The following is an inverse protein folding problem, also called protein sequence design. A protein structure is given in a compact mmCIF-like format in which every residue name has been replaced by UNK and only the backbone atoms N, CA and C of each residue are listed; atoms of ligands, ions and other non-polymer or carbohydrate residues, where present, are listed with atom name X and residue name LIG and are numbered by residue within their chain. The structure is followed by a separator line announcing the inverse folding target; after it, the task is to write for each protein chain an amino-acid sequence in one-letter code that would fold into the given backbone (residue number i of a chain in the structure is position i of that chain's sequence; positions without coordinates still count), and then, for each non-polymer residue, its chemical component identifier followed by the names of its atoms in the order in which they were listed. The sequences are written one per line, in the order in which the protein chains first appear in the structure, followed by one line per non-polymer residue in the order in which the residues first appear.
data_IF_735205030614
#
_entry.id   IF_735205030614
#
_cell.length_a   1.000
_cell.length_b   1.000
_cell.length_c   1.000
_cell.angle_alpha   90.00
_cell.angle_beta   90.00
_cell.angle_gamma   90.00
#
_symmetry.space_group_name_H-M   'P 1'
#
loop_
_entity.id
_entity.type
_entity.pdbx_description
1 polymer ?
#
# COMPACT_ATOMS: atom_id res chain seq x y z
N UNK A 1 11.65 14.51 8.55
CA UNK A 1 10.56 15.04 7.74
C UNK A 1 9.25 14.66 9.35
N UNK A 2 9.16 16.01 9.48
CA UNK A 2 7.92 16.60 10.14
C UNK A 2 6.69 17.17 9.73
N UNK A 3 5.52 16.01 10.70
CA UNK A 3 3.94 15.55 10.15
C UNK A 3 3.23 17.26 10.17
N UNK A 4 3.72 18.00 11.37
CA UNK A 4 3.12 19.09 11.71
C UNK A 4 2.20 19.77 10.40
N UNK A 5 0.93 20.32 10.31
CA UNK A 5 0.54 21.12 9.31
C UNK A 5 0.44 20.79 7.62
N UNK A 6 0.99 18.82 7.63
CA UNK A 6 1.02 18.11 6.30
C UNK A 6 0.26 17.94 6.10
N UNK A 7 -0.54 18.34 4.77
CA UNK A 7 -1.71 17.63 4.10
C UNK A 7 -1.57 16.57 3.38
N UNK A 8 -2.02 15.04 4.42
CA UNK A 8 -2.04 14.11 3.68
C UNK A 8 -3.16 13.53 3.41
N UNK A 9 -2.96 12.46 1.92
CA UNK A 9 -3.54 11.23 1.33
C UNK A 9 -3.76 10.12 1.66
N UNK A 10 -4.42 9.54 2.00
CA UNK A 10 -4.51 8.27 2.02
C UNK A 10 -5.36 6.94 1.33
N UNK A 11 -5.34 6.19 0.94
CA UNK A 11 -6.08 5.35 0.23
C UNK A 11 -6.32 4.01 1.31
N UNK A 12 -7.52 3.34 1.29
CA UNK A 12 -7.73 2.42 2.31
C UNK A 12 -7.59 2.32 3.57
N UNK A 13 -7.60 4.16 4.06
CA UNK A 13 -7.37 4.81 5.52
C UNK A 13 -7.92 4.02 6.60
N UNK A 14 -9.24 3.42 6.20
CA UNK A 14 -10.31 3.16 7.66
C UNK A 14 -9.62 2.00 8.20
N UNK A 15 -8.99 0.96 7.40
CA UNK A 15 -8.47 -0.30 8.25
C UNK A 15 -7.54 -0.77 8.07
N UNK A 16 -6.83 -1.59 8.66
CA UNK A 16 -5.65 -2.51 8.56
C UNK A 16 -4.52 -2.09 8.69
N UNK A 17 -3.43 -1.67 7.70
CA UNK A 17 -2.50 -1.05 7.79
C UNK A 17 -2.65 0.32 7.45
N UNK A 18 -3.47 1.04 6.64
CA UNK A 18 -4.01 1.77 6.11
C UNK A 18 -4.54 2.79 7.62
N UNK A 19 -5.08 2.20 8.61
CA UNK A 19 -5.71 2.85 9.71
C UNK A 19 -4.30 2.61 10.48
N UNK A 20 -3.78 2.10 10.99
CA UNK A 20 -2.72 1.97 11.86
C UNK A 20 -1.20 3.30 11.46
N UNK A 21 -1.25 3.21 9.82
CA UNK A 21 -0.62 4.61 9.24
C UNK A 21 -1.13 5.89 9.84
N UNK A 22 -2.05 6.22 9.66
CA UNK A 22 -3.37 7.04 10.10
C UNK A 22 -2.76 7.47 11.38
N UNK A 23 -3.03 6.13 12.40
CA UNK A 23 -2.78 6.79 13.84
C UNK A 23 -1.31 7.13 14.03
N UNK A 24 -0.29 6.07 13.22
CA UNK A 24 1.05 6.40 13.93
C UNK A 24 1.35 8.11 13.01
N UNK A 25 0.70 8.58 12.19
CA UNK A 25 0.98 10.16 11.60
C UNK A 25 0.50 11.19 12.46
N UNK A 26 -0.61 10.61 13.26
CA UNK A 26 -1.74 11.06 14.30
C UNK A 26 -0.67 11.38 15.49
N UNK A 27 -0.30 10.56 15.95
CA UNK A 27 0.90 10.74 17.12
C UNK A 27 2.10 11.12 16.88
N UNK A 28 2.58 11.31 15.83
CA UNK A 28 3.61 12.41 15.38
C UNK A 28 3.27 13.70 14.67
N UNK A 29 2.26 14.30 15.13
CA UNK A 29 1.61 15.52 15.25
C UNK A 29 1.25 15.91 13.79
N UNK A 30 0.63 14.67 12.54
CA UNK A 30 -0.42 14.99 12.07
C UNK A 30 -1.48 15.12 12.42
N UNK A 31 -2.44 16.48 11.46
CA UNK A 31 -3.56 16.75 12.30
C UNK A 31 -4.20 17.24 10.85
N UNK A 32 -4.24 16.68 8.94
CA UNK A 32 -4.80 16.95 7.91
C UNK A 32 -4.79 15.75 7.64
N UNK A 33 -6.05 14.83 7.14
CA UNK A 33 -5.37 14.06 6.59
C UNK A 33 -6.95 13.84 5.86
N UNK A 34 -6.49 13.22 4.28
CA UNK A 34 -8.18 12.47 3.33
C UNK A 34 -7.97 11.52 3.20
N UNK A 35 -8.77 10.94 3.33
CA UNK A 35 -9.17 9.15 3.50
C UNK A 35 -9.99 9.28 2.03
N UNK A 36 -9.52 8.18 1.51
CA UNK A 36 -10.42 7.74 0.00
C UNK A 36 -10.40 6.52 0.20
N UNK A 37 -11.86 5.73 -0.04
CA UNK A 37 -12.03 4.22 0.32
C UNK A 37 -13.99 4.18 0.11
N UNK A 38 -13.90 3.14 -0.26
CA UNK A 38 -16.16 2.91 -0.17
C UNK A 38 -16.48 2.79 0.83
N UNK A 39 -16.37 2.82 1.88
CA UNK A 39 -17.02 2.91 3.07
C UNK A 39 -16.99 4.03 3.80
N UNK A 40 -18.03 4.77 3.74
CA UNK A 40 -17.89 6.35 4.29
C UNK A 40 -18.47 6.27 5.59
N UNK A 41 -19.33 5.07 5.82
CA UNK A 41 -19.09 5.28 7.33
C UNK A 41 -17.85 4.64 8.26
N UNK A 42 -17.33 4.10 7.80
CA UNK A 42 -15.56 3.60 8.10
C UNK A 42 -14.55 4.33 8.41
N UNK A 43 -14.99 5.51 7.19
CA UNK A 43 -13.97 7.30 7.40
C UNK A 43 -14.15 7.67 8.25
N UNK A 44 -15.77 7.62 8.70
CA UNK A 44 -16.50 8.76 9.15
C UNK A 44 -15.99 8.27 10.77
N UNK A 45 -16.01 6.77 11.30
CA UNK A 45 -15.77 6.37 12.71
C UNK A 45 -14.09 6.43 12.29
N UNK A 46 -13.21 6.39 11.48
CA UNK A 46 -12.12 6.83 11.98
C UNK A 46 -11.58 8.22 12.45
N UNK A 47 -12.37 9.15 11.58
CA UNK A 47 -12.29 10.44 12.10
C UNK A 47 -12.39 10.51 13.49
N UNK A 48 -13.62 9.72 13.92
CA UNK A 48 -14.06 10.34 15.21
C UNK A 48 -12.98 9.73 16.34
N UNK A 49 -12.25 8.61 16.48
CA UNK A 49 -11.21 8.27 16.71
C UNK A 49 -10.17 9.56 17.24
N UNK A 50 -9.67 10.41 16.32
CA UNK A 50 -9.27 11.47 16.36
C UNK A 50 -9.08 12.87 16.30
N UNK A 51 -9.44 13.27 17.53
CA UNK A 51 -10.43 14.31 17.60
C UNK A 51 -9.94 15.83 16.74
N UNK A 52 -8.87 16.01 17.01
CA UNK A 52 -7.85 16.95 16.99
C UNK A 52 -7.35 16.95 15.70
N UNK A 53 -7.68 15.99 14.67
CA UNK A 53 -7.35 16.14 13.31
C UNK A 53 -8.91 16.43 13.08
N UNK A 54 -8.27 17.17 11.44
CA UNK A 54 -9.43 17.22 10.00
C UNK A 54 -9.30 16.45 9.36
N UNK A 55 -10.44 15.63 9.09
CA UNK A 55 -10.90 14.24 8.04
C UNK A 55 -11.40 15.51 7.07
N UNK A 56 -11.03 14.87 5.47
CA UNK A 56 -11.63 15.24 4.43
C UNK A 56 -11.80 14.12 4.03
N UNK A 57 -13.15 13.24 3.61
CA UNK A 57 -13.48 11.85 3.18
C UNK A 57 -14.61 12.05 1.81
N UNK A 58 -13.27 11.21 1.06
CA UNK A 58 -13.37 10.99 -0.29
C UNK A 58 -13.70 9.70 -0.68
N UNK A 59 -14.86 8.99 -0.62
CA UNK A 59 -15.82 8.34 -0.86
C UNK A 59 -15.94 7.75 -2.54
N UNK A 60 -15.28 6.05 -2.54
CA UNK A 60 -15.45 6.01 -3.85
C UNK A 60 -13.97 4.99 -3.93
N UNK A 61 -13.83 4.25 -5.02
CA UNK A 61 -13.55 2.94 -5.65
C UNK A 61 -12.02 3.98 -5.98
N UNK A 62 -10.58 3.42 -5.88
CA UNK A 62 -9.57 4.07 -6.42
C UNK A 62 -9.13 3.20 -7.85
N UNK A 63 -10.09 2.10 -8.32
CA UNK A 63 -9.65 1.60 -9.17
C UNK A 63 -10.82 2.14 -10.63
N UNK A 64 -11.27 3.24 -10.15
CA UNK A 64 -12.45 4.11 -11.23
C UNK A 64 -11.93 5.46 -11.46
N UNK A 65 -11.27 5.58 -12.35
CA UNK A 65 -10.70 6.93 -12.97
C UNK A 65 -11.55 8.47 -12.84
N UNK A 66 -12.56 8.25 -12.89
CA UNK A 66 -13.53 9.38 -12.99
C UNK A 66 -13.81 9.27 -11.01
N UNK A 67 -13.58 8.46 -10.27
CA UNK A 67 -13.32 9.13 -9.03
C UNK A 67 -12.16 9.65 -8.39
N UNK A 68 -11.25 9.06 -8.90
CA UNK A 68 -9.70 9.91 -8.86
C UNK A 68 -9.75 11.05 -9.30
N UNK A 69 -10.21 11.34 -10.70
CA UNK A 69 -10.30 13.13 -11.06
C UNK A 69 -11.11 13.92 -9.75
N UNK A 70 -12.43 13.48 -9.43
CA UNK A 70 -13.41 14.22 -8.72
C UNK A 70 -12.63 14.25 -7.46
N UNK A 71 -11.74 13.27 -6.40
CA UNK A 71 -11.44 13.54 -5.44
C UNK A 71 -10.33 14.30 -5.61
N UNK A 72 -9.62 14.13 -6.58
CA UNK A 72 -8.22 14.87 -6.53
C UNK A 72 -9.01 16.75 -6.77
N UNK A 73 -9.58 17.31 -7.84
CA UNK A 73 -10.63 18.25 -8.13
C UNK A 73 -11.21 18.64 -6.82
N UNK A 74 -11.59 17.96 -5.43
CA UNK A 74 -12.22 18.70 -4.76
C UNK A 74 -10.90 18.67 -3.64
N UNK A 75 -9.69 18.01 -3.71
CA UNK A 75 -8.83 18.45 -2.70
C UNK A 75 -7.87 19.84 -3.07
N UNK A 76 -7.72 19.88 -4.45
CA UNK A 76 -7.50 21.31 -5.09
C UNK A 76 -7.75 22.24 -4.72
N UNK A 77 -9.81 22.44 -4.68
CA UNK A 77 -10.11 23.32 -4.40
C UNK A 77 -10.20 23.79 -3.01
N UNK A 78 -10.17 23.01 -2.08
CA UNK A 78 -9.99 22.81 -0.61
C UNK A 78 -8.92 23.22 -0.01
N UNK A 79 -7.58 22.17 -0.64
CA UNK A 79 -6.55 22.33 -0.03
C UNK A 79 -5.12 22.99 -1.03
N UNK A 80 -5.20 23.28 -2.12
CA UNK A 80 -4.37 24.15 -3.03
C UNK A 80 -3.12 23.23 -3.58
N UNK A 81 -2.47 22.55 -2.48
CA UNK A 81 -1.49 21.22 -2.57
C UNK A 81 -1.46 20.33 -1.75
N UNK A 82 -0.65 19.33 -1.70
CA UNK A 82 -0.98 18.33 -0.87
C UNK A 82 0.78 17.82 -0.23
N UNK A 83 1.56 17.04 0.48
CA UNK A 83 2.53 16.72 0.91
C UNK A 83 3.16 15.34 0.87
N UNK A 84 1.61 14.82 1.32
CA UNK A 84 2.14 13.18 1.21
C UNK A 84 0.71 12.26 0.95
N UNK A 85 1.32 11.71 -0.08
CA UNK A 85 0.60 10.51 -1.00
C UNK A 85 0.58 9.33 -0.47
N UNK A 86 -0.25 8.85 0.08
CA UNK A 86 -0.10 7.10 0.50
C UNK A 86 -0.79 5.96 -0.04
N UNK A 87 -0.43 5.81 -1.31
CA UNK A 87 -1.07 4.22 -1.84
C UNK A 87 -1.30 2.71 -1.31
N UNK A 88 -2.07 2.60 -0.21
CA UNK A 88 -2.08 2.08 0.62
C UNK A 88 -3.99 0.75 0.37
N UNK A 89 -4.12 1.18 -0.24
CA UNK A 89 -5.72 -0.02 -0.72
C UNK A 89 -5.48 -0.89 -1.27
N UNK A 90 -5.83 -1.91 -1.39
CA UNK A 90 -5.54 -2.79 -2.02
C UNK A 90 -6.11 -4.21 -1.83
N UNK A 91 -6.81 -5.42 -2.75
CA UNK A 91 -7.50 -6.83 -2.68
C UNK A 91 -6.45 -7.63 -3.11
N UNK A 92 -7.16 -9.08 -2.73
CA UNK A 92 -5.92 -9.90 -2.88
C UNK A 92 -7.68 -10.90 -3.49
N UNK A 93 -7.34 -11.86 -4.31
CA UNK A 93 -7.74 -13.53 -4.06
C UNK A 93 -6.29 -14.09 -4.95
N UNK A 94 -6.64 -15.80 -4.45
CA UNK A 94 -5.59 -16.01 -4.04
C UNK A 94 -6.33 -17.79 -4.17
N UNK A 95 -5.20 -18.68 -5.30
CA UNK A 95 -5.71 -20.01 -5.49
C UNK A 95 -5.33 -20.58 -6.18
N UNK A 96 -5.46 -21.53 -6.99
CA UNK A 96 -4.71 -22.20 -8.69
C UNK A 96 -5.46 -20.81 -9.31
N UNK A 97 -4.06 -20.97 -10.27
CA UNK A 97 -4.36 -19.77 -11.20
C UNK A 97 -5.97 -19.68 -11.88
N UNK A 98 -5.73 -21.22 -12.14
CA UNK A 98 -7.22 -21.64 -13.13
C UNK A 98 -8.22 -21.57 -12.22
N UNK A 99 -8.41 -21.52 -11.12
CA UNK A 99 -9.28 -21.34 -10.22
C UNK A 99 -9.82 -19.65 -10.20
N UNK A 100 -9.09 -19.12 -10.37
CA UNK A 100 -9.50 -17.51 -9.96
C UNK A 100 -10.18 -17.40 -10.77
N UNK A 101 -11.20 -16.18 -10.85
CA UNK A 101 -11.71 -15.81 -11.74
C UNK A 101 -11.46 -14.71 -12.48
N UNK A 102 -11.62 -14.29 -13.68
CA UNK A 102 -11.18 -12.66 -14.95
C UNK A 102 -11.07 -11.64 -13.73
N UNK A 103 -12.34 -11.63 -13.49
CA UNK A 103 -13.00 -10.60 -12.93
C UNK A 103 -11.88 -9.94 -11.52
N UNK A 104 -11.90 -11.03 -10.50
CA UNK A 104 -10.81 -10.87 -9.34
C UNK A 104 -9.21 -10.82 -10.12
N UNK A 105 -9.00 -11.17 -11.04
CA UNK A 105 -7.67 -11.00 -11.50
C UNK A 105 -7.35 -9.61 -12.20
N UNK A 106 -8.58 -8.81 -12.96
CA UNK A 106 -8.63 -7.31 -13.66
C UNK A 106 -8.77 -6.29 -12.01
N UNK A 107 -9.72 -7.17 -11.25
CA UNK A 107 -10.01 -5.63 -9.83
C UNK A 107 -8.59 -5.66 -9.11
N UNK A 108 -7.61 -6.83 -8.83
CA UNK A 108 -6.23 -6.69 -8.50
C UNK A 108 -5.13 -6.04 -9.43
N UNK A 109 -5.54 -6.07 -10.26
CA UNK A 109 -4.71 -5.34 -11.54
C UNK A 109 -5.05 -3.65 -11.40
N UNK A 110 -6.80 -3.47 -11.46
CA UNK A 110 -6.85 -2.13 -11.41
C UNK A 110 -6.93 -1.70 -9.54
N UNK A 111 -7.04 -1.92 -8.68
CA UNK A 111 -7.32 -1.21 -7.60
C UNK A 111 -5.85 -1.50 -7.02
N UNK A 112 -4.63 -2.56 -7.00
CA UNK A 112 -3.45 -2.28 -6.30
C UNK A 112 -2.23 -1.79 -7.23
N UNK A 113 -2.28 -1.38 -8.40
CA UNK A 113 -1.77 -0.75 -9.64
C UNK A 113 -2.22 0.39 -10.20
N UNK A 114 -3.09 0.01 -11.44
CA UNK A 114 -3.66 1.32 -12.16
C UNK A 114 -4.04 2.68 -11.30
N UNK A 115 -4.74 1.89 -10.20
CA UNK A 115 -5.31 3.07 -8.87
C UNK A 115 -4.64 3.71 -8.59
N UNK A 116 -3.60 3.46 -7.86
CA UNK A 116 -2.19 3.78 -7.73
C UNK A 116 -1.43 4.99 -8.65
N UNK A 117 -1.05 4.47 -9.45
CA UNK A 117 -0.94 5.16 -10.86
C UNK A 117 -1.54 6.10 -10.89
N UNK A 118 -2.68 6.47 -11.22
CA UNK A 118 -3.61 7.06 -11.79
C UNK A 118 -4.07 8.17 -10.70
N UNK A 119 -3.61 7.76 -9.20
CA UNK A 119 -4.12 8.77 -8.08
C UNK A 119 -2.75 9.64 -8.11
N UNK A 120 -1.72 9.11 -8.73
CA UNK A 120 -0.34 9.69 -8.32
C UNK A 120 -0.07 10.50 -9.82
N UNK A 121 -0.60 10.23 -10.65
CA UNK A 121 -1.13 11.20 -11.55
C UNK A 121 -1.22 12.33 -11.54
N UNK A 122 -2.82 12.23 -11.18
CA UNK A 122 -3.20 13.41 -10.79
C UNK A 122 -2.61 13.95 -9.94
N UNK A 123 -2.35 13.55 -9.01
CA UNK A 123 -1.68 14.13 -7.33
C UNK A 123 -0.97 15.37 -7.38
N UNK A 124 0.29 14.22 -8.59
CA UNK A 124 1.71 15.24 -8.76
C UNK A 124 1.69 16.74 -9.29
N UNK A 125 0.79 17.45 -9.60
CA UNK A 125 0.55 19.15 -9.53
C UNK A 125 0.05 19.72 -8.20
N UNK A 126 -0.29 18.21 -7.39
CA UNK A 126 -0.43 19.39 -5.76
C UNK A 126 0.80 19.14 -4.76
N UNK A 127 1.41 17.98 -5.32
CA UNK A 127 2.26 17.56 -4.80
C UNK A 127 3.79 18.59 -5.13
N UNK A 128 3.66 19.20 -6.20
CA UNK A 128 5.03 19.80 -6.52
C UNK A 128 4.64 21.31 -6.10
N UNK A 129 3.34 21.51 -4.96
CA UNK A 129 3.09 22.79 -4.26
C UNK A 129 4.08 22.51 -3.32
N UNK A 130 4.33 21.30 -2.79
CA UNK A 130 4.83 21.22 -1.23
C UNK A 130 6.93 21.45 -1.55
N UNK A 131 7.22 21.89 -0.36
CA UNK A 131 8.50 21.97 -0.25
C UNK A 131 9.16 20.41 -0.08
N UNK A 132 8.35 19.60 0.75
CA UNK A 132 9.01 18.47 1.28
C UNK A 132 7.72 17.32 1.08
N UNK A 133 7.54 16.75 -0.11
CA UNK A 133 6.52 16.53 -0.35
C UNK A 133 7.05 14.69 -0.13
N UNK A 134 6.25 13.56 -0.46
CA UNK A 134 6.47 12.58 -0.67
C UNK A 134 5.65 11.77 -1.06
N UNK A 135 5.64 10.29 -1.65
CA UNK A 135 4.70 9.16 -2.07
C UNK A 135 5.01 7.96 -1.30
N UNK A 136 3.83 7.40 -0.76
CA UNK A 136 4.51 6.36 0.20
C UNK A 136 3.51 5.40 -0.61
N UNK A 137 4.08 4.12 -1.39
CA UNK A 137 3.62 2.79 -2.07
C UNK A 137 3.56 1.52 -1.26
N UNK A 138 2.38 1.05 -0.80
CA UNK A 138 2.36 0.10 0.71
C UNK A 138 2.03 -1.08 -0.84
N UNK A 139 3.27 -1.88 -0.73
CA UNK A 139 3.06 -3.02 -1.73
C UNK A 139 2.89 -4.42 -1.21
N UNK A 140 4.21 -5.38 -1.19
CA UNK A 140 4.00 -6.64 -0.38
C UNK A 140 5.39 -7.53 -0.21
N UNK A 141 5.63 -8.24 0.71
CA UNK A 141 6.79 -8.95 -0.16
C UNK A 141 6.83 -9.51 -0.60
N UNK A 142 5.43 -10.34 -1.27
CA UNK A 142 5.37 -10.83 -2.55
C UNK A 142 5.92 -10.16 -4.07
N UNK A 143 5.51 -8.39 -3.86
CA UNK A 143 6.31 -7.73 -4.52
C UNK A 143 7.45 -8.01 -5.11
N UNK A 144 8.13 -8.48 -4.22
CA UNK A 144 9.95 -8.99 -4.06
C UNK A 144 10.22 -10.24 -4.53
N UNK A 145 9.19 -11.17 -4.08
CA UNK A 145 9.64 -12.72 -4.46
C UNK A 145 8.17 -13.00 -4.82
N UNK A 146 7.72 -13.77 -5.83
CA UNK A 146 6.63 -14.85 -5.93
C UNK A 146 6.32 -15.64 -4.59
N UNK A 147 5.10 -15.92 -4.95
CA UNK A 147 4.63 -17.02 -3.83
C UNK A 147 3.76 -17.83 -4.68
N UNK A 148 4.00 -19.78 -4.78
CA UNK A 148 2.72 -20.05 -5.12
C UNK A 148 1.27 -20.09 -4.87
N UNK A 149 0.02 -19.89 -5.76
CA UNK A 149 -1.12 -19.71 -5.49
C UNK A 149 -1.30 -17.95 -5.27
N UNK A 150 -0.65 -17.06 -5.36
CA UNK A 150 -0.48 -15.79 -5.16
C UNK A 150 0.16 -14.76 -6.93
N UNK A 151 -0.23 -15.58 -7.56
CA UNK A 151 0.59 -14.89 -9.05
C UNK A 151 -0.25 -13.50 -9.53
N UNK A 152 -1.40 -13.30 -9.51
CA UNK A 152 -2.51 -12.35 -9.64
C UNK A 152 -1.98 -11.11 -9.12
N UNK A 153 -2.03 -11.71 -7.32
CA UNK A 153 -1.42 -10.56 -6.47
C UNK A 153 -0.29 -10.24 -6.68
N UNK A 154 0.80 -11.26 -6.73
CA UNK A 154 2.22 -10.75 -6.76
C UNK A 154 3.07 -10.39 -8.05
N UNK A 155 2.05 -10.34 -9.23
CA UNK A 155 2.46 -9.37 -10.31
C UNK A 155 2.27 -8.05 -9.81
N UNK A 156 1.05 -7.75 -9.60
CA UNK A 156 0.37 -6.64 -9.41
C UNK A 156 1.33 -5.68 -8.19
N UNK A 157 1.74 -6.19 -6.87
CA UNK A 157 2.35 -6.05 -6.54
C UNK A 157 4.46 -5.56 -6.78
N UNK A 158 4.32 -6.60 -7.69
CA UNK A 158 5.64 -6.42 -8.29
C UNK A 158 5.66 -5.04 -9.20
N UNK A 159 4.63 -4.58 -9.98
CA UNK A 159 4.18 -3.91 -10.79
C UNK A 159 4.54 -2.40 -10.10
N UNK A 160 3.94 -2.72 -8.76
CA UNK A 160 3.96 -0.98 -8.10
C UNK A 160 5.37 -0.68 -8.02
N UNK A 161 6.07 -1.85 -7.18
CA UNK A 161 7.55 -1.54 -6.95
C UNK A 161 7.96 -1.42 -8.12
N UNK A 162 8.24 -1.62 -9.33
CA UNK A 162 8.45 -0.98 -10.01
C UNK A 162 8.02 -0.26 -10.93
N UNK A 163 7.10 0.34 -10.86
CA UNK A 163 6.55 1.77 -10.98
C UNK A 163 6.31 2.98 -10.34
N UNK A 164 7.08 2.91 -8.93
CA UNK A 164 7.77 3.16 -8.07
C UNK A 164 8.79 3.49 -7.98
N UNK A 165 10.23 2.35 -8.49
CA UNK A 165 11.10 3.09 -9.20
C UNK A 165 11.54 3.37 -10.07
N UNK A 166 10.96 3.54 -10.86
CA UNK A 166 10.43 4.30 -12.54
C UNK A 166 10.49 6.05 -12.35
N UNK A 167 9.27 6.18 -11.14
CA UNK A 167 8.56 7.26 -11.02
C UNK A 167 9.47 7.78 -10.04
N UNK A 168 10.40 7.18 -8.77
CA UNK A 168 11.49 8.05 -8.48
C UNK A 168 12.47 8.93 -9.44
N UNK A 169 12.96 8.13 -10.28
CA UNK A 169 13.93 8.58 -11.37
C UNK A 169 13.30 9.28 -12.40
N UNK A 170 12.54 9.52 -12.63
CA UNK A 170 11.64 10.31 -13.16
C UNK A 170 11.67 11.88 -12.30
N UNK A 171 11.31 11.72 -10.77
CA UNK A 171 10.90 12.53 -9.79
C UNK A 171 12.33 13.57 -9.36
N UNK A 172 13.24 12.99 -10.07
CA UNK A 172 14.46 14.03 -9.59
C UNK A 172 14.42 15.37 -9.90
N UNK A 173 15.28 15.64 -8.52
CA UNK A 173 15.49 17.29 -8.25
C UNK A 173 13.92 17.95 -8.08
N UNK A 174 12.69 17.05 -7.96
CA UNK A 174 11.52 18.30 -8.29
C UNK A 174 11.00 18.13 -6.72
N UNK A 175 12.15 17.73 -5.73
CA UNK A 175 11.61 17.58 -4.06
C UNK A 175 10.72 16.48 -3.56
N UNK A 176 10.53 15.65 -4.53
CA UNK A 176 9.52 14.65 -4.13
C UNK A 176 9.56 13.52 -3.65
N UNK A 177 10.01 13.30 -2.59
CA UNK A 177 10.50 11.58 -1.96
C UNK A 177 9.33 10.58 -2.39
N UNK A 178 9.75 9.50 -3.05
CA UNK A 178 9.12 8.41 -3.90
C UNK A 178 9.66 6.79 -2.93
N UNK A 179 8.84 6.40 -1.85
CA UNK A 179 9.35 5.03 -1.21
C UNK A 179 8.43 3.98 -1.45
N UNK A 180 8.75 2.86 -1.28
CA UNK A 180 7.90 1.51 -1.48
C UNK A 180 7.95 0.74 0.02
N UNK A 181 6.95 0.45 0.92
CA UNK A 181 6.69 -0.33 1.97
C UNK A 181 5.99 -1.57 1.05
N UNK A 182 7.31 -2.95 1.55
CA UNK A 182 7.40 -4.41 1.58
C UNK A 182 6.66 -4.81 2.96
N UNK A 183 5.19 -5.26 3.11
CA UNK A 183 4.80 -5.75 4.35
C UNK A 183 4.61 -7.52 4.21
N UNK A 184 5.11 -8.44 5.27
CA UNK A 184 4.51 -9.38 5.25
C UNK A 184 3.46 -9.91 5.63
N UNK A 185 3.00 -11.00 5.90
CA UNK A 185 1.90 -11.49 6.37
C UNK A 185 1.10 -10.24 7.56
N UNK A 186 0.68 -9.43 7.45
CA UNK A 186 0.19 -8.46 8.53
C UNK A 186 -1.78 -8.82 8.79
N UNK A 187 -1.99 -8.83 10.23
CA UNK A 187 -2.93 -9.49 10.86
C UNK A 187 -4.09 -7.98 10.61
N UNK A 188 -5.03 -8.67 9.72
CA UNK A 188 -5.97 -7.21 9.33
C UNK A 188 -7.00 -7.75 8.65
N UNK A 189 -8.07 -7.01 8.36
CA UNK A 189 -9.49 -7.44 7.64
C UNK A 189 -8.96 -8.57 6.46
N UNK A 190 -7.94 -8.06 5.29
CA UNK A 190 -7.50 -8.50 4.09
C UNK A 190 -7.57 -10.25 4.41
N UNK A 191 -6.64 -10.21 5.86
CA UNK A 191 -6.00 -11.90 6.07
C UNK A 191 -6.81 -12.32 6.74
N UNK A 192 -8.20 -12.20 7.16
CA UNK A 192 -9.27 -13.31 7.75
C UNK A 192 -9.35 -14.49 7.22
N UNK A 193 -9.64 -14.44 5.99
CA UNK A 193 -9.70 -15.61 5.03
C UNK A 193 -8.46 -16.56 4.87
N UNK A 194 -7.48 -15.61 4.85
CA UNK A 194 -6.03 -16.94 5.13
C UNK A 194 -5.57 -17.43 6.02
N UNK A 195 -5.88 -18.46 5.66
CA UNK A 195 -4.98 -19.84 6.60
C UNK A 195 -3.72 -19.40 7.47
N UNK A 196 -3.61 -18.86 7.65
CA UNK A 196 -2.14 -18.53 8.27
C UNK A 196 -1.76 -17.91 9.89
N UNK A 197 -0.73 -17.86 9.93
CA UNK A 197 -0.28 -17.64 11.76
C UNK A 197 1.24 -16.62 11.81
N UNK A 198 1.91 -16.35 12.72
CA UNK A 198 2.98 -15.34 12.73
C UNK A 198 2.68 -14.55 11.93
N UNK A 199 1.67 -13.42 11.64
CA UNK A 199 1.88 -12.51 11.17
C UNK A 199 2.16 -11.11 11.89
N UNK A 200 2.60 -9.98 11.53
CA UNK A 200 3.13 -8.85 11.93
C UNK A 200 1.58 -7.95 11.74
N UNK A 201 1.62 -6.94 13.34
CA UNK A 201 0.42 -6.23 13.54
C UNK A 201 0.39 -4.74 12.78
N UNK A 202 -0.39 -4.38 12.39
CA UNK A 202 -0.92 -3.48 11.77
C UNK A 202 -0.20 -1.93 12.07
N UNK A 203 0.29 -2.18 13.02
CA UNK A 203 1.23 -0.99 14.05
C UNK A 203 2.45 -1.39 13.67
N UNK A 204 3.04 -2.53 13.79
CA UNK A 204 4.70 -2.78 13.67
C UNK A 204 5.04 -2.22 12.01
N UNK A 205 4.28 -2.70 11.14
CA UNK A 205 3.96 -2.29 9.89
C UNK A 205 4.51 -0.49 9.73
N UNK A 206 2.91 -0.01 10.53
CA UNK A 206 2.91 1.30 10.36
C UNK A 206 4.00 1.97 10.71
N UNK A 207 4.41 1.88 12.16
CA UNK A 207 5.87 2.05 12.70
C UNK A 207 6.90 2.45 12.00
N UNK A 208 6.79 0.99 11.43
CA UNK A 208 8.49 1.09 10.06
C UNK A 208 8.22 1.69 9.04
N UNK A 209 6.65 1.82 8.31
CA UNK A 209 6.77 2.22 7.37
C UNK A 209 6.71 4.16 7.53
N UNK A 210 5.92 4.44 8.73
CA UNK A 210 6.67 5.95 9.05
C UNK A 210 7.62 6.36 9.30
N UNK A 211 8.76 5.99 10.25
CA UNK A 211 10.63 5.83 10.12
C UNK A 211 10.84 5.80 8.81
N UNK A 212 10.82 5.01 8.00
CA UNK A 212 10.97 5.16 6.83
C UNK A 212 10.80 6.42 5.71
N UNK A 213 9.79 7.05 6.41
CA UNK A 213 8.77 8.56 5.39
C UNK A 213 10.09 9.46 5.96
N UNK A 214 10.25 9.35 7.63
CA UNK A 214 11.06 10.37 8.01
C UNK A 214 12.38 10.34 8.01
N UNK A 215 13.06 8.90 7.71
CA UNK A 215 14.45 8.60 7.36
C UNK A 215 14.63 8.71 5.80
N UNK A 216 13.87 8.75 4.95
CA UNK A 216 13.78 9.19 3.48
C UNK A 216 14.51 7.82 2.94
N UNK A 217 14.01 6.50 3.14
CA UNK A 217 14.39 5.48 2.65
C UNK A 217 13.37 4.65 1.73
N UNK A 218 14.17 4.39 0.47
CA UNK A 218 13.55 4.47 -0.54
C UNK A 218 12.81 2.84 0.02
N UNK A 219 13.10 2.16 0.28
CA UNK A 219 12.62 0.72 -0.08
C UNK A 219 12.72 -0.04 1.64
N UNK A 220 11.23 0.07 2.58
CA UNK A 220 10.51 -0.18 3.74
C UNK A 220 10.41 -1.93 3.86
N UNK A 221 11.76 -2.51 3.77
CA UNK A 221 11.14 -3.96 3.63
C UNK A 221 11.29 -5.29 4.88
N UNK A 222 10.36 -5.46 5.11
CA UNK A 222 9.17 -6.33 6.50
C UNK A 222 9.92 -7.67 6.65
N UNK A 223 10.38 -8.18 7.60
CA UNK A 223 10.83 -10.00 7.22
C UNK A 223 12.13 -10.23 7.47
N UNK A 224 12.68 -8.61 8.08
CA UNK A 224 14.25 -9.16 8.43
C UNK A 224 15.49 -9.43 7.29
N UNK A 225 16.60 -9.97 8.03
CA UNK A 225 17.71 -10.69 7.17
C UNK A 225 17.08 -12.01 6.15
N UNK A 226 15.77 -12.70 6.58
CA UNK A 226 15.19 -13.70 6.03
C UNK A 226 14.75 -13.31 4.63
N UNK A 227 14.24 -12.05 4.39
CA UNK A 227 13.72 -11.91 3.38
C UNK A 227 14.65 -11.21 2.50
N UNK A 228 15.89 -10.34 3.00
CA UNK A 228 16.77 -10.05 2.28
C UNK A 228 17.51 -11.27 1.74
N UNK A 229 17.81 -12.00 2.62
CA UNK A 229 18.56 -13.29 2.08
C UNK A 229 18.18 -14.20 0.97
N UNK A 230 16.32 -14.73 1.05
CA UNK A 230 15.44 -14.79 -0.16
C UNK A 230 15.69 -14.34 -1.01
N UNK A 231 15.58 -12.37 -0.98
CA UNK A 231 15.19 -12.19 -2.54
C UNK A 231 16.58 -12.00 -3.30
N UNK A 232 17.93 -12.14 -2.18
CA UNK A 232 19.06 -12.14 -2.99
C UNK A 232 19.68 -13.87 -3.98
N UNK A 233 19.22 -14.52 -2.63
CA UNK A 233 18.91 -15.98 -3.59
C UNK A 233 17.66 -15.52 -4.78
N UNK A 234 16.91 -15.69 -4.53
CA UNK A 234 15.54 -15.58 -5.56
C UNK A 234 16.03 -14.79 -7.14
N UNK A 235 17.40 -13.76 -6.67
CA UNK A 235 17.93 -13.40 -7.77
C UNK A 235 19.05 -13.87 -8.49
N UNK A 236 20.12 -14.56 -7.39
CA UNK A 236 21.32 -15.23 -8.13
C UNK A 236 21.16 -16.82 -8.57
N UNK A 237 20.48 -17.54 -7.97
CA UNK A 237 19.86 -19.10 -8.04
C UNK A 237 18.58 -19.09 -7.49
N UNK A 238 17.48 -18.70 -8.45
CA UNK A 238 15.89 -19.36 -8.61
C UNK A 238 15.97 -20.50 -8.44
N UNK A 239 16.05 -21.10 -8.86
CA UNK A 239 15.93 -22.83 -8.71
C UNK A 239 16.07 -23.23 -7.16
N UNK A 240 17.33 -23.28 -6.56
CA UNK A 240 17.54 -23.33 -5.23
C UNK A 240 16.51 -22.80 -4.35
N UNK A 241 15.81 -21.40 -4.57
CA UNK A 241 14.94 -21.29 -3.86
C UNK A 241 13.69 -21.76 -3.98
N UNK A 242 13.22 -22.32 -5.45
CA UNK A 242 12.16 -23.15 -5.28
C UNK A 242 12.20 -23.96 -4.76
N UNK A 243 13.46 -25.30 -4.56
CA UNK A 243 13.59 -26.50 -3.88
C UNK A 243 13.23 -25.85 -2.42
N UNK A 244 13.93 -24.81 -1.71
CA UNK A 244 13.34 -24.36 -0.46
C UNK A 244 12.24 -24.07 -0.10
N UNK A 245 11.72 -23.45 -1.12
CA UNK A 245 10.15 -23.08 -0.75
C UNK A 245 9.36 -24.23 -1.15
N UNK A 246 9.35 -25.31 -1.69
CA UNK A 246 9.06 -26.30 -2.23
C UNK A 246 8.30 -27.20 -0.98
N UNK A 247 9.37 -27.13 0.53
CA UNK A 247 8.78 -27.88 1.47
C UNK A 247 7.81 -27.09 2.28
N UNK A 248 7.17 -26.08 1.08
CA UNK A 248 5.94 -25.41 2.14
C UNK A 248 4.69 -25.45 1.40
N UNK A 249 5.08 -26.33 0.24
CA UNK A 249 3.77 -25.84 -0.71
C UNK A 249 2.58 -26.63 -0.25
N UNK A 250 2.38 -27.07 0.12
CA UNK A 250 1.03 -28.03 1.16
C UNK A 250 0.29 -26.78 1.62
N UNK A 251 1.49 -26.16 2.89
CA UNK A 251 1.01 -25.27 3.58
C UNK A 251 0.70 -23.59 2.97
N UNK A 252 1.79 -23.66 1.79
CA UNK A 252 1.29 -22.91 1.01
C UNK A 252 0.03 -22.59 0.30
N UNK A 253 -0.85 -23.58 -0.35
CA UNK A 253 -2.17 -24.26 -1.18
C UNK A 253 -3.34 -23.73 0.58
N UNK A 254 -3.08 -24.41 1.23
CA UNK A 254 -4.04 -24.06 2.35
C UNK A 254 -4.20 -23.14 2.72
N UNK A 255 -3.08 -22.12 2.51
CA UNK A 255 -3.09 -20.81 3.20
C UNK A 255 -3.96 -19.50 2.00
N UNK A 256 -3.82 -20.29 0.67
CA UNK A 256 -4.50 -19.65 -0.36
C UNK A 256 -5.57 -19.69 -0.58
N UNK A 257 -6.11 -20.93 -0.10
CA UNK A 257 -7.45 -21.96 -0.08
C UNK A 257 -8.80 -20.68 0.53
N UNK A 258 -9.36 -20.19 -0.24
CA UNK A 258 -10.61 -19.46 0.14
C UNK A 258 -10.13 -17.65 0.37
N UNK A 259 -8.82 -17.50 0.41
CA UNK A 259 -8.22 -16.40 0.70
C UNK A 259 -8.67 -15.04 -0.38
N UNK A 260 -9.58 -14.73 -0.23
CA UNK A 260 -10.52 -13.11 -1.06
C UNK A 260 -10.59 -12.40 -0.19
N UNK A 261 -10.43 -10.77 -0.50
CA UNK A 261 -10.75 -9.53 -0.19
C UNK A 261 -11.31 -8.67 -1.01
N UNK A 262 -11.76 -8.86 -2.02
CA UNK A 262 -12.40 -7.92 -2.97
C UNK A 262 -13.46 -6.46 -2.42
#
# INVERSE_FOLDING_TARGET
MSFENKKILITGGSSGIGKAIVSELYRRGARQFAVMGRDLKKMQALGSEFPEAKFFYLPGDVAKSEVIEKAIGKLRKEWGGLDILINNAGVVSAGALEEISDEDIIAQQNTNITGPILLTKHALPLLRQSSDAAIMNVSSGLGLIGMAFYAPYAASKAALRQFSEALRRELIGQGIHVMTVYPTATDTPMMKTANTTGMDTPEQVANRAVDGLVNREIDVIMGGERMLKNRKLNFEDPLQLDEILKANYEAMAKRASGHRSM
#
